data_IF_161677116292
#
_entry.id   IF_161677116292
#
_cell.length_a   1.000
_cell.length_b   1.000
_cell.length_c   1.000
_cell.angle_alpha   90.00
_cell.angle_beta   90.00
_cell.angle_gamma   90.00
#
_symmetry.space_group_name_H-M   'P 1'
#
loop_
_entity.id
_entity.type
_entity.pdbx_description
1 polymer ?
#
# COMPACT_ATOMS: atom_id res chain seq x y z
N UNK A 1 43.04 -25.01 51.30
CA UNK A 1 42.82 -25.89 49.86
C UNK A 1 42.36 -24.32 49.11
N UNK A 2 42.90 -24.50 47.81
CA UNK A 2 42.98 -23.47 46.90
C UNK A 2 41.65 -24.03 45.99
N UNK A 3 40.48 -23.46 46.00
CA UNK A 3 39.51 -23.26 44.90
C UNK A 3 39.51 -23.39 43.24
N UNK A 4 40.11 -23.72 42.34
CA UNK A 4 40.26 -23.58 41.34
C UNK A 4 39.07 -23.50 40.75
N UNK A 5 38.80 -21.80 40.39
CA UNK A 5 37.63 -21.56 39.18
C UNK A 5 37.87 -22.40 37.76
N UNK A 6 37.03 -23.15 37.53
CA UNK A 6 36.75 -23.52 36.35
C UNK A 6 37.44 -22.72 35.02
N UNK A 7 38.13 -22.30 34.15
CA UNK A 7 38.38 -21.32 33.39
C UNK A 7 37.17 -21.97 32.03
N UNK A 8 36.48 -22.92 31.45
CA UNK A 8 35.76 -23.27 30.70
C UNK A 8 34.28 -22.30 30.21
N UNK A 9 33.91 -21.10 30.94
CA UNK A 9 33.05 -20.13 30.94
C UNK A 9 33.38 -19.70 29.35
N UNK A 10 33.94 -19.14 28.99
CA UNK A 10 34.67 -18.52 28.27
C UNK A 10 34.49 -18.82 27.35
N UNK A 11 34.74 -20.11 26.26
CA UNK A 11 34.53 -20.86 25.42
C UNK A 11 32.96 -21.05 24.80
N UNK A 12 32.38 -21.41 25.88
CA UNK A 12 30.82 -21.37 25.27
C UNK A 12 30.33 -20.28 25.25
N UNK A 13 30.48 -19.12 25.83
CA UNK A 13 30.18 -17.88 25.38
C UNK A 13 30.58 -17.13 24.37
N UNK A 14 31.36 -17.95 23.56
CA UNK A 14 31.91 -17.20 21.67
C UNK A 14 31.18 -18.33 21.29
N UNK A 15 31.10 -19.31 21.30
CA UNK A 15 30.37 -20.55 20.14
C UNK A 15 28.38 -19.57 19.94
N UNK A 16 27.82 -19.51 21.79
CA UNK A 16 26.92 -18.51 21.68
C UNK A 16 26.95 -17.37 21.17
N UNK A 17 27.88 -16.59 21.42
CA UNK A 17 27.67 -15.11 20.68
C UNK A 17 27.87 -15.21 18.70
N UNK A 18 28.48 -15.99 18.68
CA UNK A 18 28.39 -16.80 16.85
C UNK A 18 27.30 -17.17 16.60
N UNK A 19 26.92 -17.72 16.94
CA UNK A 19 25.41 -18.35 16.44
C UNK A 19 24.28 -16.83 16.43
N UNK A 20 24.33 -16.61 17.55
CA UNK A 20 23.39 -15.52 17.69
C UNK A 20 24.06 -14.05 16.27
N UNK A 21 24.93 -14.16 16.45
CA UNK A 21 25.52 -13.33 15.58
C UNK A 21 25.47 -14.02 14.01
N UNK A 22 25.27 -14.69 13.86
CA UNK A 22 25.15 -15.54 12.58
C UNK A 22 23.50 -15.80 12.62
N UNK A 23 22.74 -15.44 13.54
CA UNK A 23 21.09 -15.68 13.10
C UNK A 23 20.93 -14.22 13.02
N UNK A 24 21.45 -13.25 13.58
CA UNK A 24 21.36 -11.59 13.49
C UNK A 24 21.45 -10.90 11.91
N UNK A 25 22.53 -11.56 11.78
CA UNK A 25 22.93 -11.39 9.95
C UNK A 25 21.87 -12.02 9.55
N UNK A 26 22.06 -13.12 9.41
CA UNK A 26 20.88 -14.08 8.32
C UNK A 26 19.01 -13.25 8.25
N UNK A 27 18.72 -12.67 9.48
CA UNK A 27 17.29 -11.51 9.47
C UNK A 27 17.72 -10.40 9.12
N UNK A 28 18.57 -10.16 9.17
CA UNK A 28 18.70 -8.40 8.27
C UNK A 28 19.44 -8.53 6.97
N UNK A 29 19.98 -9.43 6.97
CA UNK A 29 19.68 -9.82 5.06
C UNK A 29 18.13 -10.81 4.41
N UNK A 30 17.71 -11.19 5.21
CA UNK A 30 16.67 -11.70 4.80
C UNK A 30 15.59 -10.64 4.98
N UNK A 31 15.48 -9.63 5.90
CA UNK A 31 14.88 -9.06 5.57
C UNK A 31 14.88 -7.81 4.40
N UNK A 32 16.62 -7.25 4.33
CA UNK A 32 16.74 -6.55 3.64
C UNK A 32 15.97 -7.03 1.70
N UNK A 33 15.91 -8.65 2.03
CA UNK A 33 15.99 -9.24 0.42
C UNK A 33 14.16 -9.23 0.06
N UNK A 34 13.85 -9.21 1.27
CA UNK A 34 11.92 -8.65 1.27
C UNK A 34 12.08 -7.49 1.10
N UNK A 35 12.25 -6.51 1.31
CA UNK A 35 12.31 -5.22 1.51
C UNK A 35 13.03 -4.67 0.13
N UNK A 36 13.52 -5.52 -0.62
CA UNK A 36 13.99 -5.11 -2.34
C UNK A 36 12.86 -5.97 -3.16
N UNK A 37 12.82 -6.96 -2.41
CA UNK A 37 11.49 -7.46 -3.08
C UNK A 37 9.88 -7.31 -3.44
N UNK A 38 9.95 -6.87 -2.35
CA UNK A 38 8.54 -5.91 -1.91
C UNK A 38 8.61 -4.85 -2.81
N UNK A 39 9.48 -3.62 -2.63
CA UNK A 39 9.67 -2.43 -3.74
C UNK A 39 9.90 -2.80 -4.86
N UNK A 40 10.69 -4.00 -6.02
CA UNK A 40 10.51 -4.39 -7.16
C UNK A 40 9.20 -4.92 -7.10
N UNK A 41 8.06 -5.14 -6.63
CA UNK A 41 7.10 -5.93 -6.91
C UNK A 41 5.43 -5.12 -7.02
N UNK A 42 5.70 -4.21 -5.41
CA UNK A 42 5.03 -2.96 -5.51
C UNK A 42 4.91 -1.57 -6.50
N UNK A 43 6.22 -1.69 -7.44
CA UNK A 43 6.55 -0.50 -8.13
C UNK A 43 5.63 0.20 -8.75
N UNK A 44 5.18 1.27 -8.62
CA UNK A 44 4.10 2.71 -8.78
C UNK A 44 3.79 1.81 -10.06
N UNK A 45 4.58 1.86 -11.19
CA UNK A 45 4.26 2.13 -12.32
C UNK A 45 3.63 0.68 -12.98
N UNK A 46 3.66 -0.67 -12.44
CA UNK A 46 3.38 -1.49 -12.39
C UNK A 46 1.79 -1.53 -11.90
N UNK A 47 1.36 -1.47 -10.37
CA UNK A 47 0.44 -1.26 -9.99
C UNK A 47 -0.30 -0.26 -10.81
N UNK A 48 -0.55 0.90 -11.29
CA UNK A 48 -1.05 1.88 -12.00
C UNK A 48 -1.91 1.55 -12.80
N UNK A 49 -1.85 0.53 -14.10
CA UNK A 49 -2.59 -0.02 -14.87
C UNK A 49 -4.22 -0.61 -14.30
N UNK A 50 -3.30 -1.65 -13.28
CA UNK A 50 -4.44 -2.26 -12.26
C UNK A 50 -5.52 -1.75 -11.71
N UNK A 51 -4.61 -0.40 -10.79
CA UNK A 51 -5.60 0.11 -9.73
C UNK A 51 -6.51 1.08 -10.82
N UNK A 52 -5.88 1.52 -12.08
CA UNK A 52 -6.86 2.30 -12.77
C UNK A 52 -7.91 0.95 -13.35
N UNK A 53 -7.71 0.07 -14.12
CA UNK A 53 -8.48 -0.74 -14.28
C UNK A 53 -9.72 -0.90 -13.51
N UNK A 54 -9.07 -1.11 -12.33
CA UNK A 54 -9.89 -1.58 -11.35
C UNK A 54 -10.95 -0.46 -10.68
N UNK A 55 -10.83 0.91 -10.80
CA UNK A 55 -11.43 1.60 -10.53
C UNK A 55 -12.05 2.83 -11.76
N UNK A 56 -11.82 1.93 -12.90
CA UNK A 56 -12.97 2.47 -13.90
C UNK A 56 -13.93 1.42 -14.06
N UNK A 57 -13.99 0.00 -13.68
CA UNK A 57 -14.80 -0.67 -13.06
C UNK A 57 -16.00 -0.43 -12.33
N UNK A 58 -15.30 -0.14 -11.76
CA UNK A 58 -16.10 0.71 -10.04
C UNK A 58 -16.56 2.08 -10.66
N UNK A 59 -16.17 2.47 -11.12
CA UNK A 59 -16.66 4.10 -11.81
C UNK A 59 -17.86 3.80 -12.69
N UNK A 60 -17.52 2.86 -13.73
CA UNK A 60 -18.47 2.96 -15.17
C UNK A 60 -17.84 3.84 -16.05
N UNK A 61 -16.52 4.74 -15.75
CA UNK A 61 -16.24 6.05 -16.10
C UNK A 61 -14.41 5.71 -16.53
N UNK A 62 -13.87 6.39 -17.25
CA UNK A 62 -12.09 6.77 -17.98
C UNK A 62 -12.01 7.58 -16.35
N UNK A 63 -11.10 6.86 -16.01
CA UNK A 63 -10.19 7.03 -14.40
C UNK A 63 -8.67 7.89 -14.98
N UNK A 64 -8.37 9.03 -15.26
CA UNK A 64 -7.12 9.37 -15.04
C UNK A 64 -6.83 9.33 -13.30
N UNK A 65 -5.17 8.91 -13.32
CA UNK A 65 -4.28 9.17 -11.94
C UNK A 65 -2.91 9.87 -12.33
N UNK A 66 -2.27 10.86 -11.40
CA UNK A 66 -1.16 11.16 -11.90
C UNK A 66 -0.03 10.20 -10.90
N UNK A 67 -0.27 9.76 -9.93
CA UNK A 67 0.59 9.06 -9.57
C UNK A 67 0.06 7.76 -8.78
N UNK A 68 1.10 6.64 -8.22
CA UNK A 68 0.31 5.82 -7.50
C UNK A 68 1.22 5.80 -6.39
N UNK A 69 1.28 5.19 -4.75
CA UNK A 69 2.40 4.64 -4.20
C UNK A 69 1.62 3.75 -3.39
N UNK A 70 2.78 2.73 -2.85
CA UNK A 70 2.21 1.75 -1.86
C UNK A 70 3.25 1.29 -0.96
N UNK A 71 2.69 1.54 0.33
CA UNK A 71 3.32 1.05 0.93
C UNK A 71 2.56 0.08 2.23
N UNK A 72 3.79 -0.91 2.47
CA UNK A 72 3.25 -1.17 3.29
C UNK A 72 2.20 -1.11 4.49
N UNK A 73 2.88 -0.16 5.35
CA UNK A 73 2.25 0.59 6.73
C UNK A 73 1.58 1.88 6.49
N UNK A 74 1.18 2.41 4.93
CA UNK A 74 0.75 3.15 4.81
C UNK A 74 -0.81 3.39 4.49
N UNK A 75 -0.42 2.03 3.38
CA UNK A 75 -1.60 1.28 2.40
C UNK A 75 -1.26 1.91 0.93
N UNK A 76 -2.16 2.21 0.25
CA UNK A 76 -2.56 2.79 -1.16
C UNK A 76 -2.39 4.02 -1.23
N UNK A 77 -1.43 4.91 -1.86
CA UNK A 77 -2.04 6.18 -2.11
C UNK A 77 -1.85 6.52 -3.81
N UNK A 78 -2.96 6.96 -4.07
CA UNK A 78 -3.57 7.63 -5.52
C UNK A 78 -3.43 9.21 -5.62
N UNK A 79 -2.09 9.81 -6.17
CA UNK A 79 -2.46 11.16 -6.26
C UNK A 79 -3.18 11.64 -7.61
N UNK A 80 -3.72 13.00 -7.66
CA UNK A 80 -4.41 13.18 -8.95
C UNK A 80 -5.55 12.47 -9.39
N UNK A 81 -5.98 11.95 -9.01
CA UNK A 81 -7.43 11.25 -8.65
C UNK A 81 -8.37 12.35 -9.52
N UNK A 82 -8.89 11.40 -11.01
CA UNK A 82 -9.95 12.21 -11.99
C UNK A 82 -10.57 11.25 -12.83
N UNK A 83 -11.74 11.09 -12.03
CA UNK A 83 -12.95 10.35 -12.72
C UNK A 83 -13.50 11.12 -13.79
N UNK A 84 -13.72 10.76 -15.55
CA UNK A 84 -14.23 11.15 -16.06
C UNK A 84 -15.84 11.63 -16.47
N UNK A 85 -16.05 12.52 -16.28
CA UNK A 85 -17.71 12.61 -16.81
C UNK A 85 -18.32 12.14 -17.86
N UNK A 86 -19.38 11.98 -17.91
CA UNK A 86 -19.93 11.03 -18.69
C UNK A 86 -20.21 12.09 -20.28
N UNK A 87 -19.86 11.21 -21.36
CA UNK A 87 -19.89 12.53 -23.02
C UNK A 87 -21.19 13.22 -22.75
N UNK A 88 -21.39 14.81 -22.96
CA UNK A 88 -22.65 15.48 -22.79
C UNK A 88 -22.68 15.77 -21.31
N UNK A 89 -21.69 16.32 -20.74
CA UNK A 89 -21.63 16.61 -19.26
C UNK A 89 -21.26 17.89 -19.27
N UNK A 90 -21.66 19.16 -18.40
CA UNK A 90 -21.21 20.37 -18.41
C UNK A 90 -19.51 20.46 -18.11
N UNK A 91 -19.45 19.48 -17.29
CA UNK A 91 -17.84 19.84 -16.11
C UNK A 91 -17.41 18.45 -16.28
N UNK A 92 -15.83 18.73 -17.36
CA UNK A 92 -14.71 17.25 -17.62
C UNK A 92 -14.91 16.81 -16.74
N UNK A 93 -14.98 16.14 -15.46
CA UNK A 93 -14.40 15.52 -14.32
C UNK A 93 -16.30 15.26 -13.65
N UNK A 94 -16.57 14.01 -13.30
CA UNK A 94 -17.44 13.68 -11.87
C UNK A 94 -16.66 13.73 -10.58
N UNK A 95 -15.73 13.37 -10.72
CA UNK A 95 -15.16 13.24 -9.24
C UNK A 95 -13.53 13.56 -9.45
N UNK A 96 -13.16 14.39 -8.54
CA UNK A 96 -11.75 15.06 -8.62
C UNK A 96 -10.97 15.03 -7.27
N UNK A 97 -10.32 14.91 -6.92
CA UNK A 97 -9.18 14.54 -5.81
C UNK A 97 -7.88 14.42 -6.04
N UNK A 98 -7.42 15.58 -5.03
CA UNK A 98 -6.11 15.88 -5.04
C UNK A 98 -5.28 14.31 -4.64
N UNK A 99 -5.50 13.72 -2.96
CA UNK A 99 -5.32 12.26 -2.80
C UNK A 99 -6.26 11.91 -2.32
N UNK A 100 -5.79 10.42 -2.86
CA UNK A 100 -6.89 9.06 -2.33
C UNK A 100 -6.45 8.17 -1.31
N UNK A 101 -6.12 7.65 -0.19
CA UNK A 101 -5.50 6.74 1.10
C UNK A 101 -6.52 5.54 0.85
N UNK A 102 -6.25 4.17 0.72
CA UNK A 102 -6.52 3.62 1.00
C UNK A 102 -5.80 2.47 1.98
N UNK A 103 -6.43 2.08 2.94
CA UNK A 103 -5.48 1.22 4.21
C UNK A 103 -6.21 -0.20 4.16
N UNK A 104 -5.00 -0.74 4.45
CA UNK A 104 -5.52 -2.77 4.72
C UNK A 104 -4.97 -2.58 6.12
N UNK A 105 -5.76 -3.96 6.62
CA UNK A 105 -5.15 -4.33 8.00
C UNK A 105 -3.66 -5.54 8.08
N UNK A 106 -2.87 -4.88 8.23
CA UNK A 106 -1.59 -5.83 7.89
C UNK A 106 -2.18 -7.43 8.97
N UNK A 107 -2.62 -7.42 10.29
CA UNK A 107 -2.82 -8.70 10.81
C UNK A 107 -3.30 -9.22 10.30
N UNK A 108 -4.97 -8.88 9.12
CA UNK A 108 -5.39 -9.43 8.39
C UNK A 108 -4.60 -10.03 7.26
N UNK A 109 -3.94 -9.49 6.47
CA UNK A 109 -2.80 -9.59 5.35
C UNK A 109 -2.21 -11.00 5.99
N UNK A 110 -1.62 -11.11 6.88
CA UNK A 110 -0.74 -12.05 7.76
C UNK A 110 -1.67 -13.26 7.82
N UNK A 111 -3.03 -13.03 8.18
CA UNK A 111 -3.80 -14.40 7.82
C UNK A 111 -4.16 -14.68 6.54
N UNK A 112 -3.48 -14.46 5.43
CA UNK A 112 -4.32 -14.18 4.05
C UNK A 112 -5.46 -13.55 3.52
N UNK A 113 -6.20 -12.97 4.65
CA UNK A 113 -7.54 -12.04 4.12
C UNK A 113 -7.36 -10.59 3.73
N UNK A 114 -7.80 -10.38 2.69
CA UNK A 114 -7.59 -9.03 1.98
C UNK A 114 -8.93 -8.34 3.18
N UNK A 115 -8.89 -7.36 4.00
CA UNK A 115 -9.74 -6.58 4.52
C UNK A 115 -9.17 -4.84 4.76
N UNK A 116 -9.85 -4.08 3.63
CA UNK A 116 -10.09 -2.55 3.61
C UNK A 116 -10.45 -2.46 4.97
N UNK A 117 -9.64 -0.98 5.65
CA UNK A 117 -9.76 -0.70 7.38
C UNK A 117 -10.16 0.76 6.78
N UNK A 118 -9.65 1.76 5.95
CA UNK A 118 -9.81 2.73 5.76
C UNK A 118 -9.88 3.17 4.11
N UNK A 119 -11.11 3.81 3.63
CA UNK A 119 -11.06 4.85 2.00
C UNK A 119 -10.98 6.15 2.58
N UNK A 120 -9.88 7.18 2.26
CA UNK A 120 -10.11 8.64 2.45
C UNK A 120 -9.57 9.30 1.19
N UNK A 121 -10.69 10.26 0.91
CA UNK A 121 -10.84 11.29 -0.25
C UNK A 121 -9.67 12.93 0.10
N UNK A 122 -9.13 13.07 0.09
CA UNK A 122 -8.07 14.13 0.43
C UNK A 122 -9.10 15.18 -1.14
N UNK A 123 -9.79 16.48 -0.29
CA UNK A 123 -10.05 17.60 -1.15
C UNK A 123 -11.03 16.91 -2.08
N UNK A 124 -11.68 16.19 -1.99
CA UNK A 124 -12.96 15.79 -2.94
C UNK A 124 -13.46 17.15 -3.77
N UNK A 125 -13.85 17.03 -4.85
CA UNK A 125 -14.96 17.75 -5.55
C UNK A 125 -15.75 16.82 -6.57
N UNK A 126 -16.62 16.97 -6.58
CA UNK A 126 -17.63 15.94 -6.81
C UNK A 126 -18.46 17.17 -7.67
N UNK A 127 -18.71 17.33 -8.97
CA UNK A 127 -19.72 18.60 -10.21
C UNK A 127 -20.97 17.26 -10.32
N UNK A 128 -22.20 17.84 -9.57
CA UNK A 128 -23.31 17.44 -9.81
C UNK A 128 -24.14 18.09 -10.38
N UNK A 129 -24.85 17.61 -11.28
CA UNK A 129 -25.85 17.94 -12.48
C UNK A 129 -27.25 17.37 -12.27
N UNK A 130 -28.27 17.99 -12.49
CA UNK A 130 -29.47 17.45 -12.84
C UNK A 130 -29.54 17.32 -14.63
N UNK A 131 -30.29 16.29 -14.76
CA UNK A 131 -30.41 15.48 -16.68
C UNK A 131 -31.96 16.33 -17.15
N UNK A 132 -31.63 16.11 -17.91
CA UNK A 132 -33.12 16.61 -18.39
C UNK A 132 -34.65 16.10 -18.64
N UNK A 133 -34.15 14.92 -18.08
CA UNK A 133 -34.90 13.91 -17.35
C UNK A 133 -34.94 14.08 -15.75
N UNK A 134 -34.94 14.70 -15.17
CA UNK A 134 -34.74 14.58 -13.75
C UNK A 134 -33.68 14.33 -13.40
N UNK A 135 -33.08 13.55 -13.40
CA UNK A 135 -32.24 12.83 -12.56
C UNK A 135 -30.79 13.41 -12.27
N UNK A 136 -30.24 12.74 -11.57
CA UNK A 136 -28.85 13.02 -11.09
C UNK A 136 -27.78 12.46 -11.75
N UNK A 137 -26.22 13.31 -11.56
CA UNK A 137 -25.38 12.31 -12.63
C UNK A 137 -25.02 11.46 -11.62
N UNK A 138 -25.29 10.49 -10.81
CA UNK A 138 -24.70 9.73 -9.57
C UNK A 138 -24.47 8.45 -10.27
N UNK A 139 -25.38 8.39 -10.93
CA UNK A 139 -25.46 7.02 -11.92
C UNK A 139 -24.27 6.08 -12.63
#
# INVERSE_FOLDING_TARGET
>A
MTHKRPHWSRALGRFFGRVLAGAFVALVLGGAVLAVWVQRTLSPERLRPQIVAQLERTFQRRVDIEGVGVALHQGVRVTGLKVHARPGAPEPFFLSADLMIVRYSLPALLQGRFVLTLVRLVNPRVALYRRPDGSWNLS
#
